data_IF_290614294325
#
_entry.id   IF_290614294325
#
_cell.length_a   1.000
_cell.length_b   1.000
_cell.length_c   1.000
_cell.angle_alpha   90.00
_cell.angle_beta   90.00
_cell.angle_gamma   90.00
#
_symmetry.space_group_name_H-M   'P 1'
#
loop_
_entity.id
_entity.type
_entity.pdbx_description
1 polymer ?
#
# COMPACT_ATOMS: atom_id res chain seq x y z
N UNK A 1 -44.71 -24.78 18.33
CA UNK A 1 -44.57 -23.86 17.24
C UNK A 1 -43.54 -22.78 17.56
N UNK A 2 -42.49 -22.69 17.14
CA UNK A 2 -41.27 -21.63 17.04
C UNK A 2 -41.57 -20.71 18.03
N UNK A 3 -40.51 -20.94 19.01
CA UNK A 3 -39.30 -19.83 19.67
C UNK A 3 -38.45 -19.30 18.62
N UNK A 4 -38.84 -17.90 18.68
CA UNK A 4 -37.86 -16.93 17.88
C UNK A 4 -36.65 -16.66 18.83
N UNK A 5 -35.56 -17.35 18.20
CA UNK A 5 -33.85 -17.29 18.69
C UNK A 5 -33.47 -15.29 18.23
N UNK A 6 -32.59 -14.90 19.06
CA UNK A 6 -32.19 -13.71 19.21
C UNK A 6 -31.54 -13.86 18.31
N UNK A 7 -30.87 -12.62 17.37
CA UNK A 7 -30.11 -12.85 16.51
C UNK A 7 -28.50 -12.78 16.66
N UNK A 8 -27.87 -13.51 16.38
CA UNK A 8 -26.60 -13.45 16.79
C UNK A 8 -26.07 -12.10 16.58
N UNK A 9 -25.13 -11.32 17.77
CA UNK A 9 -24.24 -10.50 17.39
C UNK A 9 -23.09 -11.15 16.68
N UNK A 10 -23.08 -10.22 15.74
CA UNK A 10 -22.05 -10.44 14.80
C UNK A 10 -20.38 -10.32 15.24
N UNK A 11 -19.69 -11.60 15.43
CA UNK A 11 -18.27 -11.39 16.42
C UNK A 11 -17.50 -11.23 15.15
N UNK A 12 -17.69 -10.25 14.66
CA UNK A 12 -16.43 -9.50 13.52
C UNK A 12 -15.00 -8.54 14.47
N UNK A 13 -13.94 -9.13 14.96
CA UNK A 13 -13.09 -8.07 15.24
C UNK A 13 -12.62 -6.79 14.44
N UNK A 14 -13.03 -5.59 14.82
CA UNK A 14 -12.90 -4.66 13.96
C UNK A 14 -11.81 -4.33 13.77
N UNK A 15 -10.79 -5.44 13.00
CA UNK A 15 -9.31 -4.94 12.35
C UNK A 15 -9.36 -3.17 11.68
N UNK A 16 -8.79 -2.60 12.41
CA UNK A 16 -8.88 -1.06 12.03
C UNK A 16 -8.10 -1.10 10.61
N UNK A 17 -7.80 -1.55 9.51
CA UNK A 17 -6.74 -1.42 8.53
C UNK A 17 -7.87 0.09 8.44
N UNK A 18 -6.12 1.14 8.56
CA UNK A 18 -6.25 2.61 7.94
C UNK A 18 -5.81 2.41 6.30
N UNK A 19 -6.60 2.26 5.48
CA UNK A 19 -6.28 2.22 4.67
C UNK A 19 -6.06 3.88 3.85
N UNK A 20 -4.57 4.14 3.48
CA UNK A 20 -4.85 5.46 3.09
C UNK A 20 -3.89 5.11 1.98
N UNK A 21 -4.92 5.19 1.09
CA UNK A 21 -4.55 5.39 -0.33
C UNK A 21 -5.01 6.45 -1.48
N UNK A 22 -4.27 7.04 -3.05
CA UNK A 22 -5.22 7.93 -3.63
C UNK A 22 -6.11 6.90 -4.83
N UNK A 23 -7.31 7.18 -4.73
CA UNK A 23 -7.93 6.15 -5.87
C UNK A 23 -7.54 6.65 -7.15
N UNK A 24 -6.50 6.00 -7.78
CA UNK A 24 -6.25 6.50 -9.35
C UNK A 24 -7.46 6.10 -10.23
N UNK A 25 -8.14 6.79 -10.89
CA UNK A 25 -9.20 6.29 -11.59
C UNK A 25 -9.82 7.77 -12.66
N UNK A 26 -9.90 7.09 -14.12
CA UNK A 26 -10.56 7.78 -15.12
C UNK A 26 -12.04 8.89 -14.89
N UNK A 27 -12.37 8.42 -13.42
CA UNK A 27 -13.82 8.90 -12.62
C UNK A 27 -13.42 10.37 -12.04
N UNK A 28 -14.22 11.07 -12.39
CA UNK A 28 -14.00 12.33 -11.80
C UNK A 28 -14.97 12.67 -9.74
N UNK A 29 -15.46 11.86 -9.84
CA UNK A 29 -15.88 12.25 -8.64
C UNK A 29 -15.72 10.48 -7.67
N UNK A 30 -15.68 9.98 -7.09
CA UNK A 30 -15.33 9.07 -6.41
C UNK A 30 -16.31 9.24 -4.52
N UNK A 31 -16.84 8.29 -4.35
CA UNK A 31 -17.82 8.65 -2.77
C UNK A 31 -17.61 6.81 -2.27
N UNK A 32 -16.84 8.21 -0.84
CA UNK A 32 -16.41 7.16 0.31
C UNK A 32 -17.36 7.31 1.61
N UNK A 33 -17.44 5.92 1.62
CA UNK A 33 -18.56 5.36 2.86
C UNK A 33 -17.24 5.29 4.38
N UNK A 34 -17.43 6.59 5.33
CA UNK A 34 -17.10 6.62 6.28
C UNK A 34 -17.81 6.32 7.15
N UNK A 35 -17.30 4.83 8.24
CA UNK A 35 -17.96 4.43 9.26
C UNK A 35 -17.37 5.15 10.29
N UNK A 36 -17.30 5.05 11.38
CA UNK A 36 -16.74 5.84 12.49
C UNK A 36 -17.47 5.27 13.86
N UNK A 37 -16.42 4.64 14.45
CA UNK A 37 -17.30 4.20 15.95
C UNK A 37 -16.71 4.80 17.38
N UNK A 38 -17.52 5.44 18.30
CA UNK A 38 -16.96 5.78 19.46
C UNK A 38 -16.52 4.80 20.05
N UNK A 39 -15.21 4.56 20.73
CA UNK A 39 -14.84 3.72 21.53
C UNK A 39 -14.83 3.43 22.78
N UNK A 40 -16.02 4.70 23.50
CA UNK A 40 -16.51 5.07 25.01
C UNK A 40 -17.82 4.43 24.96
N UNK A 41 -18.56 4.77 24.12
CA UNK A 41 -20.16 4.49 23.80
C UNK A 41 -20.59 3.19 22.82
N UNK A 42 -19.06 2.49 22.40
CA UNK A 42 -19.64 2.10 20.82
C UNK A 42 -20.82 2.32 19.79
N UNK A 43 -21.19 3.75 20.34
CA UNK A 43 -21.75 4.50 19.20
C UNK A 43 -21.52 4.45 17.70
N UNK A 44 -22.23 4.30 16.78
CA UNK A 44 -21.45 4.11 15.28
C UNK A 44 -22.12 5.31 14.93
N UNK A 45 -20.93 5.73 13.96
CA UNK A 45 -21.98 6.94 12.86
C UNK A 45 -21.56 6.39 11.21
N UNK A 46 -22.33 6.56 10.36
CA UNK A 46 -21.79 6.71 9.24
C UNK A 46 -22.42 7.50 8.13
N UNK A 47 -21.10 8.29 7.03
CA UNK A 47 -21.84 9.56 6.56
C UNK A 47 -20.15 8.78 5.26
N UNK A 48 -21.42 9.63 3.86
CA UNK A 48 -20.70 9.19 2.50
C UNK A 48 -19.86 10.98 2.40
N UNK A 49 -18.67 10.84 1.96
CA UNK A 49 -18.22 11.66 1.43
C UNK A 49 -17.99 11.96 0.19
N UNK A 50 -17.95 12.72 -0.70
CA UNK A 50 -17.90 13.05 -2.00
C UNK A 50 -16.55 13.35 -2.40
N UNK A 51 -15.53 12.91 -2.66
CA UNK A 51 -14.12 13.44 -3.60
C UNK A 51 -14.55 14.11 -5.17
N UNK A 52 -14.29 15.02 -5.07
CA UNK A 52 -14.12 15.37 -7.03
C UNK A 52 -12.80 15.56 -7.02
N UNK A 53 -12.05 14.66 -7.70
CA UNK A 53 -10.61 14.38 -8.14
C UNK A 53 -10.38 15.53 -9.12
N UNK A 54 -9.35 16.07 -8.94
CA UNK A 54 -8.48 16.84 -10.06
C UNK A 54 -8.06 15.79 -11.58
N UNK A 55 -8.49 16.55 -12.41
CA UNK A 55 -7.93 16.30 -13.88
C UNK A 55 -6.58 16.37 -14.06
N UNK A 56 -5.86 15.21 -14.24
CA UNK A 56 -4.32 15.57 -14.66
C UNK A 56 -4.09 14.28 -15.56
N UNK A 57 -3.55 14.49 -17.07
CA UNK A 57 -3.50 13.99 -18.07
C UNK A 57 -2.40 12.86 -18.03
N UNK A 58 -1.40 13.02 -17.23
CA UNK A 58 -0.93 11.62 -16.48
C UNK A 58 -1.62 10.31 -16.08
N UNK A 59 -2.63 10.57 -15.65
CA UNK A 59 -3.50 9.73 -15.01
C UNK A 59 -5.27 9.60 -15.13
N UNK A 60 -4.89 9.28 -16.73
CA UNK A 60 -6.39 9.00 -17.58
C UNK A 60 -7.69 7.81 -17.04
N UNK A 61 -6.66 6.13 -16.21
CA UNK A 61 -7.35 5.27 -16.77
C UNK A 61 -7.07 4.98 -14.77
N UNK A 62 -7.71 3.53 -14.48
CA UNK A 62 -7.56 2.48 -13.79
C UNK A 62 -6.25 1.98 -13.56
N UNK A 63 -5.64 2.13 -12.28
CA UNK A 63 -4.34 1.22 -11.63
C UNK A 63 -4.64 -0.02 -12.44
N UNK A 64 -3.58 -0.29 -12.97
CA UNK A 64 -3.42 -2.19 -13.60
C UNK A 64 -2.10 -2.80 -13.26
N UNK A 65 -1.40 -2.40 -12.54
CA UNK A 65 0.09 -2.81 -11.45
C UNK A 65 -0.07 -2.28 -10.70
N UNK A 66 0.48 -2.82 -9.74
CA UNK A 66 0.88 -2.74 -8.48
C UNK A 66 2.34 -3.05 -7.72
N UNK A 67 3.16 -2.68 -7.47
CA UNK A 67 4.43 -3.13 -6.88
C UNK A 67 4.15 -2.94 -5.32
N UNK A 68 4.53 -4.01 -4.31
CA UNK A 68 4.92 -4.23 -3.02
C UNK A 68 5.54 -3.84 -3.09
N UNK A 69 6.36 -2.98 -1.96
CA UNK A 69 7.81 -2.82 -1.10
C UNK A 69 7.61 -2.64 0.59
N UNK A 70 8.52 -3.38 1.28
CA UNK A 70 8.71 -3.72 2.61
C UNK A 70 9.57 -2.41 3.00
N UNK A 71 9.49 -0.75 3.60
CA UNK A 71 10.32 -0.57 4.91
C UNK A 71 10.18 -0.87 6.54
N UNK A 72 11.47 -1.13 6.63
CA UNK A 72 11.36 -2.32 8.20
C UNK A 72 11.71 -0.74 9.01
N UNK A 73 12.01 0.31 8.62
CA UNK A 73 12.59 1.60 9.53
C UNK A 73 11.31 2.40 9.60
N UNK A 74 10.23 2.60 9.48
CA UNK A 74 9.24 3.48 8.63
C UNK A 74 7.62 2.90 9.47
N UNK A 75 7.40 3.57 9.63
CA UNK A 75 5.93 3.38 10.91
C UNK A 75 4.88 4.33 9.23
N UNK A 76 3.57 3.66 9.08
CA UNK A 76 3.02 3.81 8.48
C UNK A 76 2.28 4.98 8.91
N UNK A 77 1.73 5.24 9.86
CA UNK A 77 1.23 6.42 10.86
C UNK A 77 2.09 7.83 10.67
N UNK A 78 3.08 7.27 10.93
CA UNK A 78 4.19 8.20 10.93
C UNK A 78 4.54 8.65 9.27
N UNK A 79 4.47 8.24 8.62
CA UNK A 79 4.68 8.41 6.80
C UNK A 79 3.81 9.17 6.58
N UNK A 80 2.44 8.76 6.82
CA UNK A 80 1.12 9.68 6.67
C UNK A 80 0.77 10.65 7.15
N UNK A 81 1.37 11.12 8.40
CA UNK A 81 1.44 12.43 9.26
C UNK A 81 2.12 13.34 8.23
N UNK A 82 3.06 12.85 7.47
CA UNK A 82 4.07 13.98 6.83
C UNK A 82 4.83 14.79 7.59
N UNK A 83 4.74 14.75 8.60
CA UNK A 83 5.48 15.64 9.80
C UNK A 83 6.75 15.85 9.11
N UNK A 84 7.71 15.06 8.70
CA UNK A 84 8.67 15.49 8.26
C UNK A 84 9.76 15.37 6.84
N UNK A 85 8.32 15.00 6.44
CA UNK A 85 8.53 15.36 4.63
C UNK A 85 8.58 14.16 4.17
N UNK A 86 8.40 12.99 4.59
CA UNK A 86 9.03 11.31 4.68
C UNK A 86 7.83 11.35 3.31
N UNK A 87 6.79 11.65 3.04
CA UNK A 87 5.77 11.46 1.75
C UNK A 87 6.53 12.05 0.34
N UNK A 88 6.99 13.49 0.71
CA UNK A 88 7.52 13.82 -0.46
C UNK A 88 9.11 13.31 -1.11
N UNK A 89 10.10 12.20 0.31
CA UNK A 89 10.79 11.81 -0.11
C UNK A 89 10.66 10.56 -0.82
N UNK A 90 9.04 9.88 -0.19
CA UNK A 90 8.80 8.41 -1.14
C UNK A 90 8.37 8.61 -2.56
N UNK A 91 7.71 9.47 -3.18
CA UNK A 91 7.35 9.94 -4.20
C UNK A 91 7.84 10.27 -4.57
N UNK A 92 9.60 11.04 -4.00
CA UNK A 92 10.97 11.38 -5.41
C UNK A 92 11.46 9.47 -5.56
N UNK A 93 11.96 8.88 -4.23
CA UNK A 93 12.01 7.32 -5.12
C UNK A 93 11.54 6.88 -5.79
N UNK A 94 10.37 6.70 -5.69
CA UNK A 94 9.12 5.89 -6.60
C UNK A 94 9.24 6.36 -7.49
N UNK A 95 9.40 7.80 -8.12
CA UNK A 95 9.40 7.85 -9.68
C UNK A 95 10.78 7.85 -10.47
N UNK A 96 11.54 8.15 -9.33
CA UNK A 96 12.74 7.73 -9.84
C UNK A 96 13.23 6.55 -10.02
N UNK A 97 13.00 5.68 -9.08
CA UNK A 97 13.21 4.31 -9.08
C UNK A 97 12.38 3.02 -10.30
N UNK A 98 11.26 3.71 -11.04
CA UNK A 98 9.95 2.92 -11.27
C UNK A 98 10.36 4.26 -13.02
N UNK A 99 11.05 4.86 -12.87
CA UNK A 99 11.01 5.74 -14.03
C UNK A 99 10.50 5.64 -15.73
N UNK A 100 9.97 5.91 -16.26
CA UNK A 100 9.97 5.45 -17.65
C UNK A 100 8.65 6.54 -18.37
N UNK A 101 9.02 6.45 -19.90
CA UNK A 101 7.69 6.80 -20.41
C UNK A 101 6.58 6.61 -20.29
N UNK A 102 5.53 7.18 -20.00
CA UNK A 102 4.16 6.60 -19.42
C UNK A 102 3.83 5.80 -18.21
N UNK A 103 4.93 5.51 -17.45
CA UNK A 103 4.52 4.67 -16.20
C UNK A 103 4.13 5.47 -15.45
N UNK A 104 4.30 6.73 -14.74
CA UNK A 104 3.20 7.94 -14.24
C UNK A 104 3.27 6.95 -12.73
N UNK A 105 4.19 6.26 -12.10
CA UNK A 105 4.45 5.57 -10.56
C UNK A 105 3.50 6.76 -9.55
N UNK A 106 3.16 6.23 -8.67
CA UNK A 106 2.35 6.92 -7.51
C UNK A 106 2.43 6.12 -6.07
N UNK A 107 2.39 6.44 -5.23
CA UNK A 107 2.09 5.86 -4.11
C UNK A 107 0.68 5.46 -4.08
N UNK A 108 0.25 4.25 -4.06
CA UNK A 108 -1.44 3.43 -4.29
C UNK A 108 -1.61 3.54 -2.75
N UNK A 109 -1.27 2.89 -1.93
CA UNK A 109 -1.48 3.06 -0.92
C UNK A 109 -0.54 2.70 0.40
N UNK A 110 -0.51 2.79 1.38
CA UNK A 110 0.39 2.82 2.93
C UNK A 110 -0.23 2.09 3.82
N UNK A 111 0.63 0.94 4.48
CA UNK A 111 -0.50 0.14 5.57
C UNK A 111 0.59 -0.13 6.61
N UNK A 112 0.46 -0.57 7.83
CA UNK A 112 0.75 -1.15 8.64
C UNK A 112 1.15 -2.15 8.16
N UNK A 113 2.41 -3.36 8.75
CA UNK A 113 2.79 -4.10 8.05
C UNK A 113 2.01 -5.44 9.05
N UNK A 114 1.57 -5.11 10.35
CA UNK A 114 0.73 -5.84 11.18
C UNK A 114 -0.53 -5.41 12.03
N UNK A 115 -1.19 -5.79 11.67
CA UNK A 115 -2.55 -5.52 12.56
C UNK A 115 -2.35 -5.35 14.04
N UNK A 116 -2.26 -4.40 15.05
CA UNK A 116 -2.71 -4.54 15.87
C UNK A 116 -4.02 -4.76 16.77
N UNK A 117 -4.27 -6.07 17.52
CA UNK A 117 -5.33 -6.45 17.66
C UNK A 117 -5.83 -5.76 18.60
N UNK A 118 -7.37 -5.09 18.40
CA UNK A 118 -7.94 -3.70 19.47
C UNK A 118 -8.15 -4.62 21.11
N UNK A 119 -7.16 -3.14 21.76
CA UNK A 119 -6.33 -3.34 23.56
C UNK A 119 -5.66 -4.43 24.02
N UNK A 120 -5.13 -4.55 22.42
CA UNK A 120 -3.33 -4.95 23.10
C UNK A 120 -2.50 -3.96 22.10
N UNK A 121 -2.46 -2.86 22.31
CA UNK A 121 -1.63 -1.38 21.64
C UNK A 121 -0.19 -1.73 22.07
N UNK A 122 -0.32 -1.64 23.73
CA UNK A 122 0.63 -1.43 24.79
C UNK A 122 1.65 -3.08 24.59
N UNK A 123 1.51 -3.84 24.41
CA UNK A 123 2.06 -5.10 24.26
C UNK A 123 2.82 -4.62 22.88
N UNK A 124 2.44 -3.93 21.79
CA UNK A 124 3.01 -3.85 20.11
C UNK A 124 3.76 -2.51 19.96
N UNK A 125 3.76 -1.79 21.17
CA UNK A 125 4.66 -0.49 21.40
C UNK A 125 5.93 -0.97 21.09
N UNK A 126 6.79 -1.62 21.34
CA UNK A 126 7.99 -1.70 20.97
C UNK A 126 8.55 -2.52 19.70
N UNK A 127 7.30 -3.16 18.84
CA UNK A 127 7.65 -3.98 17.26
C UNK A 127 8.27 -2.73 16.71
N UNK A 128 8.92 -3.51 15.17
CA UNK A 128 9.81 -2.67 14.77
C UNK A 128 8.74 -2.00 13.61
N UNK A 129 8.35 -0.47 13.61
CA UNK A 129 7.75 0.07 12.84
C UNK A 129 7.78 -0.20 11.10
N UNK A 130 7.33 -1.29 10.32
CA UNK A 130 7.83 -1.35 9.45
C UNK A 130 5.99 -1.14 8.06
N UNK A 131 6.30 -0.95 7.75
CA UNK A 131 5.18 0.00 6.19
C UNK A 131 4.98 -1.32 5.14
N UNK A 132 4.03 -1.12 4.63
CA UNK A 132 3.78 -2.67 3.27
C UNK A 132 3.05 -0.78 2.29
N UNK A 133 4.35 -0.63 1.32
CA UNK A 133 4.05 0.56 0.67
C UNK A 133 3.30 -0.13 -0.94
N UNK A 134 2.37 0.39 -1.47
CA UNK A 134 1.88 -0.20 -2.72
C UNK A 134 2.22 0.98 -3.67
N UNK A 135 3.01 0.75 -4.70
CA UNK A 135 3.18 1.68 -6.08
C UNK A 135 2.23 1.46 -7.11
N UNK A 136 1.28 1.75 -7.34
CA UNK A 136 0.39 1.50 -8.19
C UNK A 136 1.27 2.14 -9.69
N UNK A 137 0.75 1.96 -11.32
CA UNK A 137 0.90 2.43 -12.44
C UNK A 137 -0.48 2.04 -13.31
N UNK A 138 -0.72 2.92 -13.97
CA UNK A 138 -1.86 2.58 -15.00
C UNK A 138 -1.17 1.84 -16.61
N UNK A 139 -0.41 1.90 -16.62
CA UNK A 139 0.17 0.95 -18.23
C UNK A 139 1.57 -0.06 -17.92
N UNK A 140 1.55 -0.30 -15.99
CA UNK A 140 2.72 -0.96 -15.99
C UNK A 140 3.94 -1.12 -16.12
N UNK A 141 4.49 -1.86 -15.18
CA UNK A 141 6.23 -1.55 -15.34
C UNK A 141 7.03 -1.86 -16.26
N UNK A 142 8.01 -1.79 -16.94
CA UNK A 142 8.57 -2.36 -17.62
C UNK A 142 9.54 -3.48 -17.30
N UNK A 143 9.42 -4.31 -18.23
CA UNK A 143 9.67 -5.95 -18.47
C UNK A 143 11.42 -5.87 -17.28
N UNK A 144 12.18 -4.77 -17.50
CA UNK A 144 13.09 -5.02 -16.81
C UNK A 144 12.99 -4.88 -15.09
N UNK A 145 12.03 -4.61 -14.48
CA UNK A 145 11.23 -4.35 -13.05
C UNK A 145 10.78 -5.71 -12.84
N UNK A 146 9.99 -6.43 -13.69
CA UNK A 146 9.50 -7.48 -14.15
C UNK A 146 10.78 -8.73 -13.12
N UNK A 147 11.70 -8.59 -14.62
CA UNK A 147 12.91 -9.45 -14.50
C UNK A 147 13.53 -9.64 -13.18
N UNK A 148 13.93 -8.08 -12.57
CA UNK A 148 14.31 -8.18 -11.39
C UNK A 148 13.75 -8.71 -10.17
N UNK A 149 12.39 -8.47 -10.09
CA UNK A 149 11.25 -9.07 -9.08
C UNK A 149 11.54 -10.14 -9.27
N UNK A 150 11.51 -11.12 -9.96
CA UNK A 150 11.63 -12.28 -10.34
C UNK A 150 12.62 -12.55 -10.03
N UNK A 151 13.84 -12.59 -9.87
CA UNK A 151 15.15 -12.81 -9.53
C UNK A 151 15.07 -12.84 -7.94
N UNK A 152 14.40 -11.79 -7.74
CA UNK A 152 13.97 -11.22 -6.04
C UNK A 152 13.58 -12.43 -5.64
N UNK A 153 12.38 -12.73 -5.73
CA UNK A 153 11.88 -13.69 -5.26
C UNK A 153 12.39 -15.55 -5.87
N UNK A 154 13.09 -15.35 -6.70
CA UNK A 154 13.95 -16.85 -7.15
C UNK A 154 15.31 -17.04 -6.06
N UNK A 155 15.63 -16.17 -6.21
CA UNK A 155 17.40 -15.64 -5.54
C UNK A 155 17.26 -15.50 -4.15
N UNK A 156 16.88 -15.96 -2.68
CA UNK A 156 16.79 -15.90 -1.46
C UNK A 156 18.14 -14.98 -1.11
N UNK A 157 19.59 -15.13 -1.54
CA UNK A 157 21.13 -14.93 -1.43
C UNK A 157 21.06 -13.39 -1.96
N UNK A 158 20.71 -13.07 -3.12
CA UNK A 158 20.69 -12.18 -3.80
C UNK A 158 19.89 -11.22 -2.86
N UNK A 159 18.08 -11.03 -2.79
CA UNK A 159 17.65 -10.05 -2.20
C UNK A 159 18.06 -9.83 -0.96
N UNK A 160 18.72 -10.39 -0.17
CA UNK A 160 19.32 -9.89 0.92
C UNK A 160 20.66 -8.90 1.00
N UNK A 161 21.18 -8.92 -0.39
CA UNK A 161 22.33 -7.89 -0.63
C UNK A 161 21.98 -6.69 -1.48
N UNK A 162 21.88 -5.89 -0.53
CA UNK A 162 20.85 -4.37 -0.53
C UNK A 162 21.86 -3.74 -1.78
N UNK A 163 23.42 -3.76 -1.88
CA UNK A 163 23.79 -2.93 -2.31
C UNK A 163 23.93 -3.45 -4.40
N UNK A 164 23.50 -5.06 -4.51
CA UNK A 164 23.17 -5.10 -5.38
C UNK A 164 21.80 -4.95 -6.10
N UNK A 165 20.93 -4.42 -5.19
CA UNK A 165 19.62 -4.08 -5.54
C UNK A 165 19.71 -3.14 -6.50
N UNK A 166 19.59 -2.86 -7.53
CA UNK A 166 19.69 -1.46 -8.25
C UNK A 166 18.92 -0.65 -8.31
N UNK A 167 17.87 -0.95 -7.69
CA UNK A 167 16.67 0.14 -7.06
C UNK A 167 16.95 0.59 -5.89
N UNK A 168 17.72 0.23 -4.76
CA UNK A 168 18.42 0.38 -3.35
C UNK A 168 18.44 1.92 -3.25
N UNK A 169 19.45 2.19 -4.38
CA UNK A 169 19.72 3.80 -3.98
C UNK A 169 19.09 4.90 -4.63
N UNK A 170 18.38 4.34 -4.55
CA UNK A 170 16.85 5.17 -4.96
C UNK A 170 15.96 5.83 -3.56
N UNK A 171 16.20 4.68 -2.62
CA UNK A 171 15.66 4.62 -1.67
C UNK A 171 16.62 4.56 -0.44
N UNK A 172 17.51 4.42 -0.43
CA UNK A 172 18.63 4.29 0.68
C UNK A 172 19.08 5.69 0.74
N UNK A 173 19.44 6.34 1.81
CA UNK A 173 19.51 5.84 3.13
C UNK A 173 17.99 6.00 3.95
N UNK A 174 17.19 6.60 3.36
CA UNK A 174 16.25 7.10 4.14
C UNK A 174 14.73 6.11 4.40
N UNK A 175 14.89 5.31 3.25
CA UNK A 175 13.82 4.15 3.68
C UNK A 175 14.61 2.54 3.63
N UNK A 176 14.71 1.91 4.38
CA UNK A 176 15.35 0.23 4.42
C UNK A 176 14.16 -0.13 3.84
N UNK A 177 14.77 -1.17 2.27
CA UNK A 177 13.55 -1.73 1.80
C UNK A 177 14.10 -3.07 1.88
N UNK A 178 13.25 -3.15 2.59
CA UNK A 178 13.03 -5.62 2.52
C UNK A 178 12.71 -5.66 1.14
N UNK A 179 13.82 -6.00 0.22
CA UNK A 179 14.06 -6.47 -1.11
C UNK A 179 13.47 -8.23 -1.07
N UNK A 180 13.65 -8.77 -0.18
CA UNK A 180 13.34 -10.04 -0.41
C UNK A 180 11.68 -10.28 -0.58
N UNK A 181 10.55 -9.46 0.24
CA UNK A 181 9.27 -9.54 0.48
C UNK A 181 8.38 -8.60 -1.22
N UNK A 182 9.83 -8.13 -2.13
CA UNK A 182 8.79 -7.32 -3.12
C UNK A 182 8.15 -8.15 -4.36
N UNK A 183 7.31 -7.61 -4.49
CA UNK A 183 6.20 -8.83 -5.19
C UNK A 183 5.50 -7.77 -6.50
N UNK A 184 5.32 -7.89 -7.98
CA UNK A 184 4.43 -7.59 -8.39
C UNK A 184 3.07 -8.28 -8.91
N UNK A 185 1.80 -7.43 -8.30
CA UNK A 185 0.53 -7.49 -8.28
C UNK A 185 -0.94 -6.49 -9.42
N UNK A 186 -1.26 -8.10 -9.94
CA UNK A 186 -2.18 -7.33 -11.27
C UNK A 186 -1.81 -8.25 -12.57
N UNK A 187 -2.02 -8.26 -13.49
CA UNK A 187 -2.52 -9.23 -14.66
C UNK A 187 -1.17 -9.82 -15.39
N UNK A 188 -0.11 -10.81 -15.02
CA UNK A 188 0.45 -11.32 -16.00
C UNK A 188 0.13 -11.60 -16.53
N UNK A 189 -0.43 -11.33 -17.67
CA UNK A 189 -0.44 -12.15 -19.02
C UNK A 189 0.77 -12.50 -19.74
N UNK A 190 1.66 -13.73 -19.01
CA UNK A 190 2.64 -14.35 -19.84
C UNK A 190 1.75 -15.05 -21.03
N UNK A 191 1.35 -14.48 -22.01
CA UNK A 191 1.15 -15.86 -23.21
C UNK A 191 2.80 -15.77 -23.59
N UNK A 192 3.17 -17.31 -23.24
CA UNK A 192 3.55 -17.50 -24.12
C UNK A 192 3.76 -18.30 -25.02
N UNK A 193 3.80 -17.85 -26.33
CA UNK A 193 3.50 -18.42 -27.37
C UNK A 193 4.92 -19.30 -28.13
N UNK A 194 3.72 -20.46 -28.43
CA UNK A 194 4.39 -21.37 -29.42
C UNK A 194 3.63 -21.90 -30.26
#
# INVERSE_FOLDING_TARGET
LHKSQPAQSSKYPTETRTISGTPVTGARQVTVHVFAKRLDTFETKQQYIVISLAEDERYTRATQQIIDIHATNVEAESLLSDRTGLVGKLEKSVREAFRGKDVNPYIYTVQPEFLVPEGKEHLFRNQRSSSLISIGTQRGFYPTVHKLVHNLQTNPSFCKKQRLVVLNKYFSPTFDIDWCRTRIVGDIFVISSN
#
